data_IF_355992174774
#
_entry.id   IF_355992174774
#
_cell.length_a   1.000
_cell.length_b   1.000
_cell.length_c   1.000
_cell.angle_alpha   90.00
_cell.angle_beta   90.00
_cell.angle_gamma   90.00
#
_symmetry.space_group_name_H-M   'P 1'
#
loop_
_entity.id
_entity.type
_entity.pdbx_description
1 polymer ?
#
# COMPACT_ATOMS: atom_id res chain seq x y z
N UNK A 1 -1.72 -24.27 12.02
CA UNK A 1 -2.75 -24.73 12.09
C UNK A 1 -2.99 -24.01 13.80
N UNK A 2 -3.03 -22.95 14.03
CA UNK A 2 -3.63 -22.08 14.83
C UNK A 2 -5.06 -21.97 15.55
N UNK A 3 -5.19 -22.10 16.32
CA UNK A 3 -5.86 -22.56 17.33
C UNK A 3 -7.71 -21.62 16.76
N UNK A 4 -8.46 -22.18 15.91
CA UNK A 4 -9.94 -21.17 16.12
C UNK A 4 -10.75 -20.29 16.89
N UNK A 5 -10.68 -21.90 18.06
CA UNK A 5 -11.46 -21.49 18.99
C UNK A 5 -11.14 -20.74 19.93
N UNK A 6 -11.56 -19.16 19.48
CA UNK A 6 -11.81 -18.03 20.68
C UNK A 6 -12.59 -16.54 20.49
N UNK A 7 -12.50 -16.99 19.06
CA UNK A 7 -12.35 -15.29 18.73
C UNK A 7 -14.56 -15.62 18.68
N UNK A 8 -15.12 -15.92 19.61
CA UNK A 8 -16.40 -15.73 19.79
C UNK A 8 -17.44 -14.29 19.78
N UNK A 9 -16.45 -12.82 20.38
CA UNK A 9 -17.03 -11.94 20.76
C UNK A 9 -16.58 -10.76 20.41
N UNK A 10 -16.89 -9.90 20.02
CA UNK A 10 -16.27 -8.30 19.93
C UNK A 10 -15.31 -7.94 20.85
N UNK A 11 -15.86 -8.14 21.77
CA UNK A 11 -14.96 -7.91 23.34
C UNK A 11 -13.84 -8.63 22.91
N UNK A 12 -13.26 -9.60 22.66
CA UNK A 12 -12.23 -10.78 22.64
C UNK A 12 -10.91 -10.16 21.66
N UNK A 13 -12.00 -10.50 20.33
CA UNK A 13 -11.38 -9.45 19.44
C UNK A 13 -10.60 -7.97 19.84
N UNK A 14 -11.74 -6.95 19.98
CA UNK A 14 -10.91 -5.44 20.33
C UNK A 14 -10.21 -5.87 21.42
N UNK A 15 -9.89 -6.70 22.52
CA UNK A 15 -8.97 -6.93 23.35
C UNK A 15 -7.58 -7.43 23.42
N UNK A 16 -7.55 -7.90 21.98
CA UNK A 16 -6.29 -8.15 21.21
C UNK A 16 -6.05 -7.75 20.62
N UNK A 17 -6.72 -6.86 19.90
CA UNK A 17 -6.34 -5.90 18.58
C UNK A 17 -6.25 -4.24 19.19
N UNK A 18 -6.51 -4.04 20.10
CA UNK A 18 -6.24 -2.29 20.45
C UNK A 18 -6.01 -2.09 21.65
N UNK A 19 -5.58 -1.07 22.27
CA UNK A 19 -5.09 -0.82 23.96
C UNK A 19 -6.00 0.48 24.18
N UNK A 20 -7.38 0.27 23.66
CA UNK A 20 -8.30 1.43 24.02
C UNK A 20 -8.46 2.31 23.31
N UNK A 21 -9.72 2.93 22.61
CA UNK A 21 -9.93 3.67 21.28
C UNK A 21 -9.98 2.84 20.23
N UNK A 22 -9.68 3.94 19.10
CA UNK A 22 -9.22 2.75 17.60
C UNK A 22 -8.16 2.93 17.28
N UNK A 23 -6.85 2.85 18.08
CA UNK A 23 -5.98 2.63 18.10
C UNK A 23 -5.55 1.36 17.96
N UNK A 24 -4.46 0.80 17.18
CA UNK A 24 -3.77 -1.18 17.16
C UNK A 24 -2.85 -1.00 18.66
N UNK A 25 -2.96 -1.84 19.35
CA UNK A 25 -1.99 -2.27 20.05
C UNK A 25 -0.37 -2.54 19.93
N UNK A 26 0.09 -1.52 20.69
CA UNK A 26 1.84 -2.33 20.20
C UNK A 26 1.98 -3.61 20.67
N UNK A 27 1.23 -4.12 21.52
CA UNK A 27 1.67 -5.63 21.40
C UNK A 27 1.10 -6.64 20.60
N UNK A 28 0.35 -6.10 20.17
CA UNK A 28 -0.23 -6.61 18.74
C UNK A 28 0.36 -6.64 17.47
N UNK A 29 0.96 -5.71 17.16
CA UNK A 29 1.72 -4.48 16.27
C UNK A 29 3.17 -5.50 16.17
N UNK A 30 3.27 -5.18 17.94
CA UNK A 30 5.21 -6.11 17.60
C UNK A 30 5.12 -8.07 17.56
N UNK A 31 3.65 -8.49 17.55
CA UNK A 31 3.61 -9.99 16.96
C UNK A 31 3.63 -9.90 16.08
N UNK A 32 3.09 -9.37 14.99
CA UNK A 32 3.01 -9.44 13.45
C UNK A 32 4.12 -8.42 12.76
N UNK A 33 5.12 -7.90 13.25
CA UNK A 33 5.50 -7.19 12.65
C UNK A 33 5.16 -6.19 11.90
N UNK A 34 4.59 -5.15 12.74
CA UNK A 34 3.13 -4.88 12.47
C UNK A 34 3.51 -3.36 11.72
N UNK A 35 2.89 -3.07 10.31
CA UNK A 35 2.83 -1.63 9.99
C UNK A 35 1.90 -1.30 10.04
N UNK A 36 1.03 0.38 10.32
CA UNK A 36 -0.16 0.46 10.00
C UNK A 36 -0.06 1.45 9.35
N UNK A 37 -0.88 1.98 8.53
CA UNK A 37 -1.30 2.99 7.51
C UNK A 37 -2.88 3.40 7.67
N UNK A 38 -2.68 4.51 7.94
CA UNK A 38 -4.31 5.67 7.63
C UNK A 38 -4.75 6.03 6.47
N UNK A 39 -5.92 5.85 5.98
CA UNK A 39 -6.87 6.27 4.95
C UNK A 39 -8.47 7.01 5.95
N UNK A 40 -8.19 8.41 4.59
CA UNK A 40 -9.07 8.84 4.82
C UNK A 40 -10.84 8.00 4.44
N UNK A 41 -11.79 7.94 4.93
CA UNK A 41 -12.89 7.21 5.08
C UNK A 41 -14.28 7.49 5.86
N UNK A 42 -14.93 7.45 5.47
CA UNK A 42 -16.47 8.21 5.27
C UNK A 42 -16.89 7.38 6.29
N UNK A 43 -16.78 6.39 7.64
CA UNK A 43 -17.27 5.83 8.49
C UNK A 43 -18.04 4.81 8.16
N UNK A 44 -17.70 4.13 6.92
CA UNK A 44 -18.48 2.96 6.53
C UNK A 44 -17.03 2.42 4.95
N UNK A 45 -17.10 0.82 4.56
CA UNK A 45 -16.32 0.37 3.65
C UNK A 45 -17.02 0.87 2.19
N UNK A 46 -16.60 1.77 1.73
CA UNK A 46 -16.08 2.16 0.72
C UNK A 46 -15.38 1.33 -0.47
N UNK A 47 -15.71 1.48 -1.71
CA UNK A 47 -14.98 0.67 -2.51
C UNK A 47 -13.48 0.60 -2.66
N UNK A 48 -12.85 1.46 -2.25
CA UNK A 48 -11.46 1.65 -2.36
C UNK A 48 -11.24 1.17 -0.81
N UNK A 49 -11.52 1.53 0.66
CA UNK A 49 -11.34 0.21 1.58
C UNK A 49 -11.33 -1.12 1.61
N UNK A 50 -13.03 -1.82 0.29
CA UNK A 50 -12.74 -2.84 -0.28
C UNK A 50 -11.85 -3.26 -0.76
N UNK A 51 -10.82 -2.55 -1.82
CA UNK A 51 -10.14 -2.92 -2.37
C UNK A 51 -8.96 -3.31 -2.03
N UNK A 52 -8.47 -2.02 -0.95
CA UNK A 52 -7.32 -2.19 0.09
C UNK A 52 -7.16 -3.60 0.76
N UNK A 53 -8.25 -3.87 1.64
CA UNK A 53 -8.60 -5.41 1.80
C UNK A 53 -8.58 -6.60 0.88
N UNK A 54 -9.01 -6.78 -0.25
CA UNK A 54 -9.07 -7.53 -1.32
C UNK A 54 -7.43 -7.66 -1.32
N UNK A 55 -7.10 -6.66 -1.80
CA UNK A 55 -5.61 -6.81 -2.52
C UNK A 55 -4.39 -7.14 -1.22
N UNK A 56 -4.68 -7.15 0.07
CA UNK A 56 -4.03 -7.01 1.16
C UNK A 56 -3.95 -8.34 1.13
N UNK A 57 -5.38 -9.31 1.56
CA UNK A 57 -5.79 -10.66 1.23
C UNK A 57 -5.61 -11.42 0.50
N UNK A 58 -5.47 -11.07 -0.71
CA UNK A 58 -4.98 -11.72 -2.01
C UNK A 58 -3.73 -11.89 -1.91
N UNK A 59 -2.73 -10.83 -1.41
CA UNK A 59 -1.29 -11.09 -1.03
C UNK A 59 -0.85 -12.23 -0.43
N UNK A 60 -1.65 -12.43 0.67
CA UNK A 60 -1.15 -13.92 1.76
C UNK A 60 -2.23 -14.56 1.35
N UNK A 61 -3.14 -14.91 0.20
CA UNK A 61 -3.50 -15.96 0.24
C UNK A 61 -5.08 -16.41 1.04
N UNK A 62 -5.69 -15.41 1.50
CA UNK A 62 -6.78 -15.57 2.68
C UNK A 62 -8.11 -14.82 2.05
N UNK A 63 -9.26 -15.81 2.12
CA UNK A 63 -10.38 -15.04 1.20
C UNK A 63 -11.51 -14.82 2.27
N UNK A 64 -11.27 -14.65 3.72
CA UNK A 64 -12.48 -14.29 4.06
C UNK A 64 -11.62 -13.92 5.69
N UNK A 65 -12.34 -12.94 6.42
CA UNK A 65 -12.35 -12.23 7.48
C UNK A 65 -13.34 -12.74 8.29
N UNK A 66 -13.11 -11.90 9.82
CA UNK A 66 -14.29 -11.34 10.54
C UNK A 66 -14.41 -10.32 10.42
N UNK A 67 -15.60 -9.82 11.05
CA UNK A 67 -15.97 -7.79 11.44
C UNK A 67 -16.60 -8.25 12.80
N UNK A 68 -16.69 -7.23 13.45
CA UNK A 68 -16.86 -7.01 14.76
C UNK A 68 -17.30 -5.50 14.80
N UNK A 69 -18.34 -4.71 15.42
CA UNK A 69 -19.10 -3.25 15.64
C UNK A 69 -18.01 -2.96 17.15
N UNK A 70 -17.24 -1.63 17.30
CA UNK A 70 -16.68 -0.84 18.30
C UNK A 70 -17.57 0.01 18.43
N UNK A 71 -17.91 -0.84 19.46
CA UNK A 71 -18.64 0.66 20.30
C UNK A 71 -19.28 -0.54 21.76
N UNK A 72 -19.42 0.37 22.86
CA UNK A 72 -19.74 -0.49 24.10
C UNK A 72 -20.36 -1.19 24.36
N UNK A 73 -21.99 -0.63 23.69
CA UNK A 73 -23.06 -1.02 23.31
C UNK A 73 -23.53 -2.52 22.56
N UNK A 74 -21.86 -2.97 22.63
CA UNK A 74 -21.79 -4.02 20.94
C UNK A 74 -20.87 -4.49 21.84
N UNK A 75 -20.35 -4.87 22.25
CA UNK A 75 -19.21 -5.53 23.34
C UNK A 75 -19.53 -7.23 23.05
N UNK A 76 -20.93 -7.25 23.41
CA UNK A 76 -20.83 -9.12 23.77
C UNK A 76 -21.78 -9.49 22.37
N UNK A 77 -21.62 -8.54 21.30
CA UNK A 77 -22.17 -9.03 19.74
C UNK A 77 -21.15 -10.00 19.35
N UNK A 78 -21.72 -10.91 18.96
CA UNK A 78 -21.11 -12.16 17.89
C UNK A 78 -20.18 -11.11 16.55
N UNK A 79 -19.23 -12.12 16.76
CA UNK A 79 -18.16 -11.63 15.12
C UNK A 79 -19.18 -12.40 14.14
N UNK A 80 -19.10 -11.16 12.76
CA UNK A 80 -19.73 -11.98 11.93
C UNK A 80 -18.40 -12.49 10.85
N UNK A 81 -18.56 -13.46 10.01
CA UNK A 81 -17.91 -14.04 8.74
C UNK A 81 -18.22 -13.45 7.69
N UNK A 82 -17.32 -12.81 7.25
CA UNK A 82 -17.06 -11.35 5.84
C UNK A 82 -16.31 -12.25 4.62
N UNK A 83 -16.83 -12.19 3.56
CA UNK A 83 -16.09 -12.36 2.42
C UNK A 83 -14.65 -10.95 2.30
N UNK A 84 -14.17 -11.56 1.88
CA UNK A 84 -12.92 -10.38 1.23
C UNK A 84 -12.48 -10.30 0.19
N UNK A 85 -13.02 -11.42 -0.77
CA UNK A 85 -13.21 -10.98 -2.34
C UNK A 85 -14.75 -10.79 -2.94
N UNK A 86 -16.08 -10.40 -1.95
CA UNK A 86 -16.17 -10.08 -2.77
C UNK A 86 -16.84 -8.05 -1.89
N UNK A 87 -16.70 -7.70 -2.70
CA UNK A 87 -16.74 -5.72 -1.83
C UNK A 87 -18.16 -6.15 -1.30
N UNK A 88 -19.11 -6.15 -2.24
CA UNK A 88 -20.34 -6.19 -1.97
C UNK A 88 -21.34 -6.75 -0.78
N UNK A 89 -20.69 -8.13 -0.63
CA UNK A 89 -21.09 -8.62 0.15
C UNK A 89 -20.39 -8.07 1.25
N UNK A 90 -18.58 -7.75 1.45
CA UNK A 90 -18.54 -6.99 2.50
C UNK A 90 -18.97 -5.76 2.85
N UNK A 91 -19.43 -5.27 2.08
CA UNK A 91 -20.06 -3.87 2.29
C UNK A 91 -21.25 -4.17 2.99
N UNK A 92 -22.26 -5.06 2.53
CA UNK A 92 -23.50 -5.50 3.47
C UNK A 92 -22.99 -6.02 4.54
N UNK A 93 -22.18 -7.02 4.97
CA UNK A 93 -21.82 -7.42 6.21
C UNK A 93 -21.11 -6.19 7.25
N UNK A 94 -20.81 -5.04 6.78
CA UNK A 94 -20.38 -4.05 7.78
C UNK A 94 -21.34 -2.80 8.15
N UNK A 95 -20.97 -1.94 9.13
CA UNK A 95 -22.17 -1.04 9.12
C UNK A 95 -21.52 0.42 9.08
N UNK A 96 -22.14 1.08 9.21
CA UNK A 96 -22.57 2.33 8.59
C UNK A 96 -22.77 3.57 9.90
N UNK A 97 -21.95 4.34 9.88
CA UNK A 97 -21.83 5.80 11.12
C UNK A 97 -21.63 4.72 12.23
N UNK A 98 -20.62 3.66 12.29
CA UNK A 98 -20.14 3.32 13.59
C UNK A 98 -19.40 2.94 13.07
N UNK A 99 -18.15 2.62 14.82
CA UNK A 99 -17.19 2.00 14.57
C UNK A 99 -16.62 0.72 14.13
N UNK A 100 -16.26 -0.05 13.40
CA UNK A 100 -15.99 -1.07 13.47
C UNK A 100 -14.87 -1.55 13.03
N UNK A 101 -14.24 -3.51 13.24
CA UNK A 101 -12.99 -3.92 12.80
C UNK A 101 -13.35 -4.83 11.91
N UNK A 102 -12.67 -5.02 10.76
CA UNK A 102 -12.52 -6.60 10.07
C UNK A 102 -10.99 -6.68 10.25
N UNK A 103 -11.15 -8.04 10.47
CA UNK A 103 -10.41 -8.41 10.95
C UNK A 103 -9.61 -10.12 9.73
N UNK A 104 -8.32 -10.87 9.64
CA UNK A 104 -7.87 -11.92 8.94
C UNK A 104 -8.10 -12.58 10.02
N UNK A 105 -8.20 -13.93 10.10
CA UNK A 105 -9.11 -15.10 10.97
C UNK A 105 -7.63 -15.58 11.72
N UNK A 106 -6.42 -15.12 11.66
CA UNK A 106 -5.18 -15.57 12.55
C UNK A 106 -4.81 -14.33 12.97
N UNK A 107 -5.48 -13.09 12.78
CA UNK A 107 -5.16 -12.14 13.65
C UNK A 107 -4.14 -11.40 13.07
N UNK A 108 -3.30 -11.18 11.85
CA UNK A 108 -1.95 -11.32 11.27
C UNK A 108 -2.01 -10.09 10.34
N UNK A 109 -3.74 -9.25 10.32
CA UNK A 109 -4.19 -8.05 10.03
C UNK A 109 -5.62 -7.46 10.24
N UNK A 110 -5.64 -6.39 10.57
CA UNK A 110 -6.88 -5.63 10.54
C UNK A 110 -7.11 -4.67 9.89
N UNK A 111 -8.59 -4.15 9.47
CA UNK A 111 -8.66 -2.92 9.30
C UNK A 111 -9.78 -2.26 10.67
N UNK A 112 -9.66 -1.47 10.77
CA UNK A 112 -10.43 -0.10 11.71
C UNK A 112 -11.04 0.70 11.17
N UNK A 113 -12.18 0.63 10.85
CA UNK A 113 -12.97 1.94 10.46
C UNK A 113 -13.46 2.82 11.75
N UNK A 114 -13.75 4.19 11.66
CA UNK A 114 -13.81 5.05 12.99
C UNK A 114 -14.93 5.77 12.32
N UNK A 115 -15.82 6.44 13.73
CA UNK A 115 -16.58 7.71 12.72
C UNK A 115 -15.82 9.13 12.99
N UNK A 116 -14.50 9.16 13.29
CA UNK A 116 -14.13 10.13 12.97
C UNK A 116 -13.64 10.24 11.63
N UNK A 117 -14.25 10.12 10.42
CA UNK A 117 -13.47 10.27 9.24
C UNK A 117 -12.23 9.26 8.29
N UNK A 118 -11.51 8.33 9.40
CA UNK A 118 -10.96 7.59 9.24
C UNK A 118 -11.06 6.24 9.16
N UNK A 119 -10.00 5.40 8.50
CA UNK A 119 -9.51 4.29 8.57
C UNK A 119 -8.34 3.82 9.21
N UNK A 120 -7.54 2.47 9.98
CA UNK A 120 -6.26 2.45 10.15
C UNK A 120 -6.26 0.78 9.82
N UNK A 121 -5.79 0.69 8.57
CA UNK A 121 -5.17 -0.50 8.04
C UNK A 121 -3.53 -1.05 8.86
N UNK A 122 -3.87 -2.08 9.89
CA UNK A 122 -2.41 -2.53 10.39
C UNK A 122 -2.58 -4.08 9.87
N UNK A 123 -1.23 -4.88 10.37
CA UNK A 123 -0.97 -6.29 9.94
C UNK A 123 0.50 -6.40 9.58
N UNK A 124 0.81 -7.26 9.07
CA UNK A 124 2.04 -7.94 8.77
C UNK A 124 2.59 -7.21 7.45
N UNK A 125 4.07 -6.88 7.15
CA UNK A 125 4.21 -6.38 5.84
C UNK A 125 4.22 -6.99 5.54
N UNK A 126 3.82 -8.33 4.66
CA UNK A 126 2.80 -9.11 3.76
C UNK A 126 2.24 -8.73 3.07
N UNK A 127 0.88 -8.25 3.86
CA UNK A 127 -0.54 -8.27 4.07
C UNK A 127 -0.34 -6.24 3.66
N UNK A 128 0.38 -5.50 3.96
CA UNK A 128 0.18 -4.38 3.99
C UNK A 128 1.23 -3.76 2.30
N UNK A 129 1.99 -4.24 2.51
CA UNK A 129 2.42 -4.35 1.40
C UNK A 129 1.43 -4.29 -0.38
N UNK A 130 0.55 -5.80 -0.15
CA UNK A 130 0.12 -6.01 -0.81
C UNK A 130 -1.11 -5.62 -1.31
N UNK A 131 -1.74 -4.44 0.26
CA UNK A 131 -3.18 -3.48 0.24
C UNK A 131 -2.39 -2.63 0.05
N UNK A 132 -1.52 -1.93 -0.04
CA UNK A 132 -1.25 -0.19 -0.41
C UNK A 132 -0.14 -0.11 -2.13
N UNK A 133 -1.20 -0.71 -2.94
CA UNK A 133 -1.01 -1.11 -4.46
C UNK A 133 -0.22 0.64 -4.97
N UNK A 134 0.57 0.76 -5.38
CA UNK A 134 1.22 1.57 -6.51
C UNK A 134 1.82 2.79 -5.41
N UNK A 135 2.80 2.65 -4.67
CA UNK A 135 3.57 3.37 -3.70
C UNK A 135 3.78 2.83 -2.39
N UNK A 136 3.47 1.54 -1.55
CA UNK A 136 3.69 1.37 -0.98
C UNK A 136 3.49 2.24 0.30
N UNK A 137 4.10 1.76 1.67
CA UNK A 137 4.01 2.18 2.98
C UNK A 137 3.35 3.80 2.94
N UNK A 138 4.67 3.99 3.00
CA UNK A 138 5.44 5.69 3.15
C UNK A 138 4.72 6.94 2.19
N UNK A 139 3.98 6.07 0.79
CA UNK A 139 3.22 6.69 -0.19
C UNK A 139 1.81 7.22 0.42
N UNK A 140 1.35 5.88 0.63
CA UNK A 140 0.25 6.10 1.51
C UNK A 140 0.05 6.73 2.68
N UNK A 141 0.71 6.74 3.57
CA UNK A 141 0.93 7.57 4.68
C UNK A 141 0.93 9.09 4.03
N UNK A 142 1.78 9.43 3.72
CA UNK A 142 2.13 10.77 2.58
C UNK A 142 0.83 11.18 2.13
N UNK A 143 0.03 10.04 1.35
CA UNK A 143 -1.25 10.88 0.79
C UNK A 143 -2.03 11.29 2.17
N UNK A 144 -2.08 10.28 3.19
CA UNK A 144 -3.13 10.57 3.77
C UNK A 144 -2.94 12.02 4.65
N UNK A 145 -1.08 11.99 4.94
CA UNK A 145 -1.27 13.63 5.45
C UNK A 145 -1.64 14.76 5.03
N UNK A 146 -1.36 15.01 3.55
CA UNK A 146 -1.82 15.06 2.28
C UNK A 146 -3.56 15.82 2.55
N UNK A 147 -4.36 14.65 2.77
CA UNK A 147 -5.56 14.14 2.92
C UNK A 147 -6.14 15.10 4.00
N UNK A 148 -5.26 14.81 5.07
CA UNK A 148 -5.93 15.39 6.46
C UNK A 148 -5.59 16.71 7.04
N UNK A 149 -4.40 17.34 5.86
CA UNK A 149 -4.18 18.50 6.15
C UNK A 149 -5.39 19.41 5.64
N UNK A 150 -5.63 18.83 4.60
CA UNK A 150 -7.04 19.42 3.66
C UNK A 150 -8.22 19.22 4.58
N UNK A 151 -8.65 18.66 5.19
CA UNK A 151 -9.87 18.29 5.58
C UNK A 151 -10.24 18.37 7.14
N UNK A 152 -8.92 18.68 7.65
CA UNK A 152 -8.76 18.81 8.85
C UNK A 152 -9.63 18.38 10.16
N UNK A 153 -9.79 19.00 11.17
CA UNK A 153 -10.38 17.60 12.82
C UNK A 153 -9.25 17.44 13.16
N UNK A 154 -9.77 15.67 13.29
CA UNK A 154 -9.15 14.99 13.96
C UNK A 154 -7.82 13.91 13.30
N UNK A 155 -7.74 14.76 11.81
CA UNK A 155 -6.82 13.87 10.88
C UNK A 155 -5.87 13.91 10.63
N UNK A 156 -5.01 15.57 10.94
CA UNK A 156 -3.91 15.88 11.05
C UNK A 156 -3.04 15.22 12.27
N UNK A 157 -3.65 14.96 13.42
CA UNK A 157 -3.70 14.29 14.59
C UNK A 157 -3.09 12.87 14.31
N UNK A 158 -3.81 12.05 13.31
CA UNK A 158 -3.61 10.72 12.92
C UNK A 158 -2.14 10.78 11.88
N UNK A 159 -2.57 11.40 11.25
CA UNK A 159 -1.65 12.17 10.34
C UNK A 159 0.07 12.01 10.67
N UNK A 160 0.06 12.67 12.04
CA UNK A 160 1.22 13.17 12.96
C UNK A 160 1.59 11.85 13.57
N UNK A 161 1.15 10.75 13.72
CA UNK A 161 1.10 9.91 14.41
C UNK A 161 1.73 8.53 13.85
N UNK A 162 1.31 8.33 12.37
CA UNK A 162 1.59 7.54 10.87
C UNK A 162 2.35 8.28 10.35
N UNK A 163 3.19 9.20 10.04
CA UNK A 163 4.35 9.85 9.27
C UNK A 163 4.82 9.00 8.12
N UNK A 164 5.13 9.14 6.71
CA UNK A 164 6.24 8.40 6.68
C UNK A 164 7.80 8.40 6.99
N UNK A 165 8.31 7.34 7.21
CA UNK A 165 9.81 6.64 7.42
C UNK A 165 10.46 7.18 6.58
N UNK A 166 10.71 7.01 5.37
CA UNK A 166 11.84 7.77 4.32
C UNK A 166 11.22 9.43 3.56
N UNK A 167 12.43 9.92 3.63
CA UNK A 167 12.75 11.16 3.21
C UNK A 167 12.15 11.23 1.92
N UNK A 168 11.35 12.15 0.78
CA UNK A 168 11.03 12.20 0.20
C UNK A 168 12.17 12.90 -1.08
N UNK A 169 12.89 12.45 -2.18
CA UNK A 169 14.06 12.38 -2.93
C UNK A 169 13.28 13.07 -4.26
N UNK A 170 13.49 14.80 -4.45
CA UNK A 170 13.16 15.42 -5.57
C UNK A 170 14.18 15.19 -6.67
N UNK A 171 15.54 15.11 -6.06
CA UNK A 171 16.89 15.24 -7.02
C UNK A 171 17.82 14.25 -6.99
N UNK A 172 18.63 13.75 -7.92
CA UNK A 172 19.44 13.16 -7.85
C UNK A 172 20.93 13.14 -6.43
N UNK A 173 20.81 14.44 -6.92
CA UNK A 173 21.83 14.46 -5.09
C UNK A 173 21.36 14.06 -3.88
N UNK A 174 20.09 13.86 -3.82
CA UNK A 174 19.63 13.55 -2.41
C UNK A 174 19.67 12.07 -2.52
N UNK A 175 19.71 11.49 -3.29
CA UNK A 175 19.42 9.82 -4.32
C UNK A 175 20.42 9.24 -2.95
N UNK A 176 20.46 8.14 -2.18
CA UNK A 176 21.86 7.53 -1.34
C UNK A 176 22.09 6.70 -2.76
N UNK A 177 23.05 6.65 -2.70
CA UNK A 177 24.21 5.39 -3.50
C UNK A 177 23.67 4.07 -2.89
N UNK A 178 22.92 3.15 -3.65
CA UNK A 178 23.12 1.94 -3.71
C UNK A 178 21.56 1.57 -3.31
N UNK A 179 20.67 3.02 -3.23
CA UNK A 179 19.13 2.39 -3.30
C UNK A 179 18.53 2.39 -4.38
N UNK A 180 16.99 1.93 -4.03
CA UNK A 180 16.65 0.88 -5.42
C UNK A 180 16.26 2.38 -5.77
N UNK A 181 16.26 3.49 -6.14
CA UNK A 181 15.99 4.23 -7.05
C UNK A 181 17.25 4.92 -7.63
N UNK A 182 18.10 5.02 -7.06
CA UNK A 182 19.95 5.39 -7.84
C UNK A 182 19.94 3.81 -8.88
N UNK A 183 19.73 2.57 -8.41
CA UNK A 183 19.67 1.80 -9.53
C UNK A 183 18.89 1.83 -10.95
N UNK A 184 17.92 2.35 -10.46
CA UNK A 184 16.76 2.12 -11.64
C UNK A 184 17.19 3.45 -12.87
N UNK A 185 17.80 4.70 -12.23
CA UNK A 185 18.67 5.67 -12.88
C UNK A 185 19.93 5.15 -13.43
N UNK A 186 20.87 4.34 -13.26
CA UNK A 186 22.27 3.70 -13.51
C UNK A 186 22.21 2.10 -14.79
N UNK A 187 20.70 1.84 -14.41
CA UNK A 187 20.19 0.92 -15.58
C UNK A 187 19.97 1.88 -16.66
N UNK A 188 18.69 2.90 -16.62
CA UNK A 188 18.56 3.89 -17.56
C UNK A 188 19.60 4.56 -18.16
N UNK A 189 20.76 5.02 -17.70
CA UNK A 189 21.87 5.35 -18.18
C UNK A 189 22.46 4.00 -19.39
N UNK A 190 22.76 2.96 -18.03
CA UNK A 190 23.42 1.97 -19.40
C UNK A 190 22.53 1.29 -20.53
N UNK A 191 21.30 1.29 -21.08
CA UNK A 191 20.24 0.93 -21.42
C UNK A 191 20.31 2.07 -22.66
N UNK A 192 20.57 3.14 -22.30
CA UNK A 192 20.81 4.56 -23.38
C UNK A 192 22.24 4.57 -23.69
N UNK A 193 23.03 3.75 -23.11
CA UNK A 193 24.78 3.68 -23.35
C UNK A 193 24.82 2.70 -24.48
N UNK A 194 23.82 2.04 -24.37
CA UNK A 194 23.86 0.39 -24.96
C UNK A 194 24.63 -0.85 -24.72
N UNK A 195 24.85 -0.42 -23.39
CA UNK A 195 25.49 -1.33 -22.27
C UNK A 195 24.63 -2.58 -22.17
N UNK A 196 23.24 -2.39 -22.27
CA UNK A 196 22.53 -3.78 -21.46
C UNK A 196 21.68 -3.18 -23.16
N UNK A 197 20.54 -4.86 -23.23
CA UNK A 197 20.18 -4.82 -24.06
C UNK A 197 18.70 -4.03 -23.77
N UNK A 198 17.79 -3.85 -24.46
CA UNK A 198 16.30 -3.08 -23.68
C UNK A 198 14.95 -4.50 -22.80
N UNK A 199 15.38 -5.77 -23.40
CA UNK A 199 14.86 -6.14 -22.67
C UNK A 199 15.18 -6.64 -21.10
N UNK A 200 16.59 -7.00 -21.09
CA UNK A 200 17.30 -6.66 -19.89
C UNK A 200 17.21 -5.55 -18.70
N UNK A 201 16.83 -4.78 -19.34
CA UNK A 201 16.87 -3.10 -18.74
C UNK A 201 15.13 -3.26 -18.39
N UNK A 202 14.41 -3.60 -19.08
CA UNK A 202 12.71 -3.58 -18.63
C UNK A 202 12.66 -4.53 -17.16
N UNK A 203 13.28 -5.57 -17.20
CA UNK A 203 13.48 -7.03 -16.25
C UNK A 203 13.44 -6.51 -15.03
N UNK A 204 15.00 -5.69 -15.19
CA UNK A 204 15.66 -5.29 -14.18
C UNK A 204 15.15 -4.09 -13.53
N UNK A 205 14.95 -3.07 -14.56
CA UNK A 205 14.01 -1.93 -13.98
C UNK A 205 12.62 -2.19 -13.13
N UNK A 206 11.78 -3.30 -13.76
CA UNK A 206 10.59 -3.50 -12.51
C UNK A 206 11.17 -4.61 -11.87
N UNK A 207 12.35 -5.08 -11.59
CA UNK A 207 13.24 -5.82 -10.19
C UNK A 207 13.26 -4.46 -8.95
N UNK A 208 14.29 -3.46 -9.89
CA UNK A 208 14.38 -2.43 -8.66
C UNK A 208 13.02 -1.34 -8.66
N UNK A 209 12.40 -1.09 -9.07
CA UNK A 209 10.94 -0.61 -9.13
C UNK A 209 10.46 -1.29 -7.80
N UNK A 210 10.65 -2.27 -7.83
CA UNK A 210 9.31 -3.42 -6.81
C UNK A 210 10.38 -3.24 -5.38
N UNK A 211 11.99 -3.31 -5.36
CA UNK A 211 12.64 -3.18 -4.59
C UNK A 211 12.22 -1.62 -3.48
N UNK A 212 12.26 -0.46 -4.61
CA UNK A 212 11.88 0.96 -4.36
C UNK A 212 10.54 0.90 -3.13
N UNK A 213 9.43 0.33 -4.03
CA UNK A 213 8.22 0.50 -3.38
C UNK A 213 7.59 -0.52 -1.89
N UNK A 214 8.95 -1.50 -2.06
CA UNK A 214 9.09 -2.24 -0.68
C UNK A 214 9.71 -1.82 0.21
N UNK A 215 10.83 -1.11 0.10
CA UNK A 215 11.53 -0.65 1.08
C UNK A 215 11.01 1.01 1.35
N UNK A 216 9.89 1.24 0.85
CA UNK A 216 9.11 2.54 1.01
C UNK A 216 9.76 3.73 0.29
N UNK A 217 10.90 4.08 -0.53
CA UNK A 217 12.01 4.37 -1.27
C UNK A 217 11.02 5.35 -1.76
N UNK A 218 10.87 6.78 -1.72
CA UNK A 218 10.06 8.12 -2.26
C UNK A 218 10.48 9.05 -3.22
N UNK A 219 9.63 9.25 -3.95
CA UNK A 219 10.29 10.18 -5.02
C UNK A 219 9.37 11.43 -5.63
N UNK A 220 10.12 12.51 -5.59
CA UNK A 220 9.20 13.90 -6.19
C UNK A 220 9.99 14.32 -7.59
N UNK A 221 9.31 15.45 -7.66
CA UNK A 221 9.22 16.43 -8.62
C UNK A 221 10.13 15.77 -9.76
N UNK A 222 11.04 16.22 -10.79
CA UNK A 222 11.46 15.46 -11.84
C UNK A 222 12.14 14.38 -12.10
N UNK A 223 12.71 13.92 -11.14
CA UNK A 223 13.37 12.44 -10.61
C UNK A 223 11.90 11.59 -10.66
N UNK A 224 10.76 11.88 -9.98
CA UNK A 224 9.32 11.48 -9.74
C UNK A 224 9.05 10.95 -11.10
N UNK A 225 8.87 12.10 -11.77
CA UNK A 225 8.75 11.98 -13.29
C UNK A 225 8.97 10.99 -14.54
N UNK A 226 10.89 11.14 -14.31
CA UNK A 226 11.34 10.54 -14.90
C UNK A 226 11.08 8.69 -14.88
N UNK A 227 11.27 8.84 -13.29
CA UNK A 227 10.92 7.35 -13.36
C UNK A 227 9.50 6.45 -13.26
N UNK A 228 8.71 7.63 -13.22
CA UNK A 228 7.03 7.11 -13.59
C UNK A 228 6.47 7.23 -15.48
N UNK A 229 7.35 7.76 -16.07
CA UNK A 229 7.21 7.72 -17.36
C UNK A 229 8.20 6.88 -18.09
N UNK A 230 9.30 6.44 -17.40
CA UNK A 230 9.66 4.73 -17.74
C UNK A 230 9.22 3.45 -17.40
N UNK A 231 8.38 3.74 -16.13
CA UNK A 231 7.45 2.87 -15.68
C UNK A 231 6.20 2.32 -16.70
N UNK A 232 5.58 3.27 -17.49
CA UNK A 232 4.44 3.32 -18.33
C UNK A 232 5.45 2.97 -19.66
N UNK A 233 6.33 3.40 -19.59
CA UNK A 233 7.21 2.85 -21.24
C UNK A 233 7.31 1.15 -21.34
N UNK A 234 7.77 1.01 -20.21
CA UNK A 234 8.44 -0.94 -19.77
C UNK A 234 6.94 -1.74 -19.92
N UNK A 235 5.26 -0.97 -19.62
CA UNK A 235 4.34 -1.37 -19.61
C UNK A 235 3.59 -1.81 -20.34
N UNK A 236 4.31 -0.61 -21.58
CA UNK A 236 3.93 -0.47 -23.03
C UNK A 236 5.05 -1.28 -23.69
N UNK A 237 6.28 -1.74 -22.91
CA UNK A 237 6.65 -2.18 -24.00
C UNK A 237 6.64 -4.29 -24.45
N UNK A 238 6.49 -4.09 -25.24
CA UNK A 238 6.35 -5.86 -25.42
C UNK A 238 8.10 -6.64 -25.74
N UNK A 239 8.17 -7.68 -25.48
CA UNK A 239 9.73 -8.47 -25.82
C UNK A 239 9.72 -8.68 -27.39
N UNK A 240 10.76 -8.49 -27.90
CA UNK A 240 10.72 -9.19 -28.99
C UNK A 240 10.06 -10.21 -29.84
N UNK A 241 10.01 -11.51 -28.98
CA UNK A 241 9.63 -12.79 -29.40
C UNK A 241 7.79 -12.77 -29.25
N UNK A 242 7.19 -11.39 -28.66
CA UNK A 242 5.84 -11.37 -28.35
C UNK A 242 5.20 -10.18 -29.36
N UNK A 243 6.29 -9.41 -29.83
CA UNK A 243 5.71 -8.00 -30.74
C UNK A 243 4.31 -8.46 -31.55
N UNK A 244 3.32 -7.16 -31.51
CA UNK A 244 2.30 -6.73 -32.22
C UNK A 244 2.81 -6.10 -32.80
N UNK A 245 1.73 -5.17 -34.16
CA UNK A 245 1.93 -4.23 -34.68
C UNK A 245 1.23 -2.65 -33.45
N UNK A 246 1.94 -1.77 -33.45
CA UNK A 246 1.49 -0.86 -32.09
C UNK A 246 2.33 -1.31 -30.81
N UNK A 247 2.91 -2.43 -30.76
CA UNK A 247 3.66 -2.23 -29.43
C UNK A 247 4.77 -1.31 -29.37
N UNK A 248 5.31 -0.75 -28.09
CA UNK A 248 6.43 0.08 -27.81
C UNK A 248 7.79 -1.27 -28.49
N UNK A 249 8.91 -0.59 -29.59
CA UNK A 249 9.69 -1.92 -29.76
C UNK A 249 11.02 -1.32 -29.02
N UNK A 250 11.81 -2.14 -29.05
CA UNK A 250 13.93 -1.52 -28.55
C UNK A 250 13.67 -0.25 -29.05
N UNK A 251 14.04 0.25 -29.51
CA UNK A 251 14.59 1.53 -30.21
C UNK A 251 13.73 2.77 -29.78
N UNK A 252 11.99 2.27 -30.16
CA UNK A 252 11.31 3.69 -29.10
C UNK A 252 11.72 3.21 -27.22
N UNK A 253 11.56 2.22 -26.53
CA UNK A 253 12.03 2.21 -25.54
C UNK A 253 13.58 2.77 -25.21
N UNK A 254 14.55 2.89 -26.00
CA UNK A 254 15.76 3.85 -25.68
C UNK A 254 15.75 5.06 -26.11
N UNK A 255 14.86 5.92 -26.81
CA UNK A 255 14.22 7.18 -27.13
C UNK A 255 13.82 7.43 -25.81
N UNK A 256 12.28 6.98 -25.44
CA UNK A 256 11.80 6.97 -24.08
C UNK A 256 12.60 7.43 -23.06
N UNK A 257 13.51 6.54 -22.75
CA UNK A 257 13.96 6.22 -21.54
C UNK A 257 15.15 7.32 -21.53
N UNK A 258 15.85 8.09 -23.04
CA UNK A 258 16.60 9.11 -22.84
C UNK A 258 15.61 10.11 -22.71
N UNK A 259 14.56 10.64 -23.57
CA UNK A 259 13.62 11.56 -22.95
C UNK A 259 13.55 11.65 -21.51
N UNK A 260 13.13 10.59 -20.74
CA UNK A 260 13.36 10.91 -18.97
C UNK A 260 14.00 11.09 -18.58
N UNK A 261 15.66 10.33 -18.83
CA UNK A 261 16.80 11.05 -18.64
C UNK A 261 17.31 12.26 -18.90
N UNK A 262 16.81 12.92 -20.07
CA UNK A 262 16.94 14.26 -19.90
C UNK A 262 16.07 15.18 -18.79
N UNK A 263 15.71 15.01 -18.34
CA UNK A 263 14.56 15.57 -17.29
C UNK A 263 15.38 15.44 -15.81
N UNK A 264 16.36 14.48 -15.68
CA UNK A 264 17.03 14.82 -14.98
C UNK A 264 18.48 15.44 -15.09
N UNK A 265 18.51 16.65 -14.30
CA UNK A 265 19.54 17.77 -14.26
C UNK A 265 21.13 16.75 -13.69
N UNK A 266 21.67 15.48 -14.42
CA UNK A 266 22.59 14.99 -14.18
C UNK A 266 24.10 15.32 -14.46
#
# INVERSE_FOLDING_TARGET
MTDRAGLDSVARLSAILFDGGANFSPAWLSRVDGVVVPFASPAHIDRRLADVLYAGAKAVRVDSGVAGRLSEDHQDDAIVPVSLTDAAALAAATWRDTGFVVALPDLTAALVVTTDGYALLGGSPAFVRGAVIGGGVDDARARFGRVAKKLGGALPGIAAQYPPLHREWATMHEVEPGSAVSEQVALMTSVVAGEISPPAFASKWMNASSRRQNHGERVSGALGTALHDVFFVIEDYAEPDLWEPGDLNDEELVIKVREALALLDL
#
